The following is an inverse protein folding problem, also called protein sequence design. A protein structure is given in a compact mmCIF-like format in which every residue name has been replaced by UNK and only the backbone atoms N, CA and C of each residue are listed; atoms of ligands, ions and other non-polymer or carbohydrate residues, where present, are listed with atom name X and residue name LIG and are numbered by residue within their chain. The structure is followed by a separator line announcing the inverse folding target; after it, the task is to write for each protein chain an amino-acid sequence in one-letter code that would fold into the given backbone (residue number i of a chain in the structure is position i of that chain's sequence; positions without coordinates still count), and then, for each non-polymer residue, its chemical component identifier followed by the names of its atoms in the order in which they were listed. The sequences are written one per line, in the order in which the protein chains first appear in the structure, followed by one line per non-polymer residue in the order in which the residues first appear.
data_IF_304723746818
#
_entry.id   IF_304723746818
#
_cell.length_a   1.000
_cell.length_b   1.000
_cell.length_c   1.000
_cell.angle_alpha   90.00
_cell.angle_beta   90.00
_cell.angle_gamma   90.00
#
_symmetry.space_group_name_H-M   'P 1'
#
loop_
_entity.id
_entity.type
_entity.pdbx_description
1 polymer ?
#
# COMPACT_ATOMS: atom_id res chain seq x y z
N UNK A 1 -22.59 -6.16 35.50
CA UNK A 1 -23.95 -5.26 34.86
C UNK A 1 -23.76 -3.90 34.68
N UNK A 2 -23.30 -3.24 35.40
CA UNK A 2 -22.68 -1.70 35.67
C UNK A 2 -22.21 -1.32 34.20
N UNK A 3 -21.18 -2.25 33.60
CA UNK A 3 -20.19 -2.29 32.15
C UNK A 3 -21.50 -2.12 31.19
N UNK A 4 -22.29 -3.53 31.35
CA UNK A 4 -23.23 -3.89 30.26
C UNK A 4 -24.17 -2.52 29.89
N UNK A 5 -24.26 -2.07 31.40
CA UNK A 5 -25.75 -1.00 31.52
C UNK A 5 -24.41 0.50 30.64
N UNK A 6 -23.55 0.23 31.24
CA UNK A 6 -22.52 2.07 30.49
C UNK A 6 -22.59 1.57 29.03
N UNK A 7 -22.27 0.48 28.32
CA UNK A 7 -21.99 0.36 26.86
C UNK A 7 -23.15 0.46 26.10
N UNK A 8 -24.22 -0.03 26.89
CA UNK A 8 -26.03 0.62 26.04
C UNK A 8 -26.10 2.15 26.09
N UNK A 9 -25.78 2.53 27.74
CA UNK A 9 -26.00 4.08 27.71
C UNK A 9 -24.86 4.61 26.27
N UNK A 10 -24.08 4.64 26.61
CA UNK A 10 -22.98 5.15 25.17
C UNK A 10 -23.26 5.00 23.86
N UNK A 11 -23.94 3.05 23.64
CA UNK A 11 -24.52 2.93 22.42
C UNK A 11 -25.80 3.83 22.19
N UNK A 12 -26.58 4.18 22.97
CA UNK A 12 -27.63 4.79 22.63
C UNK A 12 -27.66 6.26 22.64
N UNK A 13 -26.42 6.93 23.05
CA UNK A 13 -26.04 8.43 23.57
C UNK A 13 -25.44 8.60 21.80
N UNK A 14 -24.81 7.63 21.55
CA UNK A 14 -24.22 8.01 20.04
C UNK A 14 -24.87 7.83 18.92
N UNK A 15 -26.65 6.65 19.36
CA UNK A 15 -27.53 6.50 18.16
C UNK A 15 -28.10 7.75 17.91
N UNK A 16 -28.56 8.57 19.49
CA UNK A 16 -29.10 9.88 19.54
C UNK A 16 -28.99 11.16 19.07
N UNK A 17 -27.37 11.16 19.52
CA UNK A 17 -26.44 12.16 18.09
C UNK A 17 -26.40 12.28 16.88
N UNK A 18 -26.36 11.22 16.35
CA UNK A 18 -26.49 10.48 15.20
C UNK A 18 -27.79 11.06 14.68
N UNK A 19 -29.24 10.74 15.20
CA UNK A 19 -30.28 11.43 14.72
C UNK A 19 -30.33 12.79 15.04
N UNK A 20 -29.95 14.05 15.72
CA UNK A 20 -30.34 14.61 16.09
C UNK A 20 -29.27 15.39 15.14
N UNK A 21 -28.15 14.58 14.59
CA UNK A 21 -27.17 15.64 13.43
C UNK A 21 -27.63 15.25 12.15
N UNK A 22 -28.50 14.35 11.86
CA UNK A 22 -29.54 14.38 10.87
C UNK A 22 -30.40 14.82 10.23
N UNK A 23 -31.27 15.44 11.10
CA UNK A 23 -32.81 16.05 11.38
C UNK A 23 -31.70 17.96 10.64
N UNK A 24 -30.55 18.13 11.08
CA UNK A 24 -29.86 19.06 10.82
C UNK A 24 -29.63 19.21 9.23
N UNK A 25 -30.24 19.51 8.56
CA UNK A 25 -30.71 19.54 6.82
C UNK A 25 -28.95 20.06 6.50
N UNK A 26 -28.68 21.21 7.28
CA UNK A 26 -27.11 22.19 6.95
C UNK A 26 -25.54 20.86 7.18
N UNK A 27 -25.86 19.66 7.91
CA UNK A 27 -24.93 18.72 7.65
C UNK A 27 -25.16 17.17 7.05
N UNK A 28 -26.08 17.34 6.52
CA UNK A 28 -26.24 16.40 5.45
C UNK A 28 -25.14 15.60 4.27
N UNK A 29 -24.59 16.46 4.17
CA UNK A 29 -23.24 16.96 2.98
C UNK A 29 -22.01 16.27 3.34
N UNK A 30 -22.23 16.31 5.08
CA UNK A 30 -20.49 16.34 5.53
C UNK A 30 -20.29 14.64 5.53
N UNK A 31 -19.30 13.92 5.00
CA UNK A 31 -19.61 12.29 5.75
C UNK A 31 -19.07 11.99 6.78
N UNK A 32 -20.06 12.76 7.80
CA UNK A 32 -20.09 12.52 9.11
C UNK A 32 -20.56 11.06 9.52
N UNK A 33 -21.25 10.49 8.75
CA UNK A 33 -21.90 9.31 9.40
C UNK A 33 -20.70 8.36 9.42
N UNK A 34 -19.40 7.89 8.55
CA UNK A 34 -18.94 7.50 8.61
C UNK A 34 -18.14 7.27 9.80
N UNK A 35 -17.96 8.54 10.29
CA UNK A 35 -17.29 9.17 11.78
C UNK A 35 -18.22 8.22 12.77
N UNK A 36 -19.04 8.50 13.39
CA UNK A 36 -20.16 8.05 13.63
C UNK A 36 -20.30 6.16 13.96
N UNK A 37 -19.84 5.45 12.79
CA UNK A 37 -20.36 4.28 12.78
C UNK A 37 -18.38 3.83 13.35
N UNK A 38 -17.42 4.98 13.39
CA UNK A 38 -16.53 4.17 13.44
C UNK A 38 -15.46 4.35 15.06
N UNK A 39 -16.64 5.89 15.89
CA UNK A 39 -16.61 5.91 16.94
C UNK A 39 -17.27 4.46 17.97
N UNK A 40 -18.63 4.30 16.75
CA UNK A 40 -19.68 3.21 17.86
C UNK A 40 -18.73 2.11 17.31
N UNK A 41 -18.20 1.75 16.65
CA UNK A 41 -17.13 0.21 16.28
C UNK A 41 -16.21 0.56 17.70
N UNK A 42 -15.32 1.55 17.30
CA UNK A 42 -14.32 1.65 18.87
C UNK A 42 -15.33 1.06 20.08
N UNK A 43 -16.21 1.72 20.58
CA UNK A 43 -16.85 1.62 21.78
C UNK A 43 -16.58 0.67 22.47
N UNK A 44 -17.90 -0.06 21.17
CA UNK A 44 -18.34 -1.82 21.02
C UNK A 44 -17.02 -2.77 21.49
N UNK A 45 -15.75 -2.50 20.41
CA UNK A 45 -14.81 -2.88 20.98
C UNK A 45 -13.80 -3.14 22.47
N UNK A 46 -13.75 -1.77 22.88
CA UNK A 46 -13.42 -1.03 24.10
C UNK A 46 -14.47 -2.42 25.39
N UNK A 47 -15.40 -2.07 24.71
CA UNK A 47 -16.22 -2.65 25.67
C UNK A 47 -16.15 -4.20 25.61
N UNK A 48 -15.80 -4.58 24.39
CA UNK A 48 -16.00 -6.56 24.67
C UNK A 48 -14.88 -6.19 25.26
N UNK A 49 -13.81 -5.68 25.19
CA UNK A 49 -12.70 -6.17 25.94
C UNK A 49 -13.07 -6.29 27.85
N UNK A 50 -13.30 -5.40 28.22
CA UNK A 50 -13.99 -4.60 29.61
C UNK A 50 -14.89 -6.27 29.92
N UNK A 51 -15.87 -6.37 28.92
CA UNK A 51 -16.00 -7.77 29.64
C UNK A 51 -15.67 -8.70 29.32
N UNK A 52 -14.84 -8.93 28.23
CA UNK A 52 -13.78 -10.46 28.34
C UNK A 52 -13.07 -10.95 29.54
N UNK A 53 -12.12 -9.16 30.23
CA UNK A 53 -11.38 -9.07 31.04
C UNK A 53 -12.11 -9.58 32.25
N UNK A 54 -13.55 -9.27 32.80
CA UNK A 54 -14.37 -9.37 33.65
C UNK A 54 -14.37 -10.91 33.71
N UNK A 55 -14.81 -11.55 32.76
CA UNK A 55 -15.39 -12.61 32.66
C UNK A 55 -14.30 -13.91 33.21
N UNK A 56 -12.69 -13.37 32.71
CA UNK A 56 -11.68 -14.22 32.98
C UNK A 56 -10.95 -14.20 34.03
N UNK A 57 -11.28 -12.73 34.67
CA UNK A 57 -10.52 -12.24 36.04
C UNK A 57 -9.20 -12.15 35.84
N UNK A 58 -8.62 -11.41 34.76
CA UNK A 58 -7.95 -10.71 34.15
C UNK A 58 -7.85 -9.14 33.95
N UNK A 59 -6.82 -8.44 34.58
CA UNK A 59 -7.08 -6.76 34.17
C UNK A 59 -6.95 -6.73 32.20
N UNK A 60 -7.81 -5.63 32.00
CA UNK A 60 -7.65 -5.57 30.59
C UNK A 60 -6.76 -5.17 30.13
N UNK A 61 -5.44 -4.48 30.44
CA UNK A 61 -4.02 -4.48 30.19
C UNK A 61 -3.49 -6.02 29.51
N UNK A 62 -3.58 -6.75 30.25
CA UNK A 62 -2.88 -8.20 30.27
C UNK A 62 -3.49 -8.71 28.85
N UNK A 63 -5.11 -8.43 29.08
CA UNK A 63 -5.65 -9.14 27.37
C UNK A 63 -5.36 -7.98 26.62
N UNK A 64 -5.44 -7.02 26.16
CA UNK A 64 -4.83 -5.77 25.07
C UNK A 64 -3.16 -6.17 25.28
N UNK A 65 -2.50 -6.52 25.93
CA UNK A 65 -0.72 -6.81 25.67
C UNK A 65 -1.09 -7.93 24.70
N UNK A 66 -1.71 -9.16 25.10
CA UNK A 66 -1.66 -9.92 24.34
C UNK A 66 -2.39 -10.29 23.29
N UNK A 67 -3.35 -9.09 22.84
CA UNK A 67 -3.93 -9.10 21.70
C UNK A 67 -3.02 -8.18 20.93
N UNK A 68 -2.20 -7.20 21.62
CA UNK A 68 -1.64 -6.31 20.88
C UNK A 68 -0.06 -7.22 20.27
N UNK A 69 0.26 -8.62 20.94
CA UNK A 69 1.76 -9.37 20.48
C UNK A 69 1.21 -10.27 19.76
N UNK A 70 -0.24 -10.75 19.77
CA UNK A 70 -0.85 -11.43 18.75
C UNK A 70 -1.16 -10.65 17.24
N UNK A 71 -1.07 -9.25 17.31
CA UNK A 71 -1.47 -8.55 16.33
C UNK A 71 -0.33 -8.17 15.45
N UNK A 72 1.32 -8.11 16.74
CA UNK A 72 2.50 -8.13 16.17
C UNK A 72 3.09 -9.04 15.32
N UNK A 73 2.98 -10.08 15.86
CA UNK A 73 3.33 -11.07 15.31
C UNK A 73 2.54 -11.68 13.70
N UNK A 74 1.65 -11.27 13.38
CA UNK A 74 0.42 -11.31 12.89
C UNK A 74 1.10 -10.53 11.36
N UNK A 75 1.49 -9.31 12.12
CA UNK A 75 1.63 -8.24 10.80
C UNK A 75 3.08 -8.51 10.52
N UNK A 76 3.92 -9.46 11.29
CA UNK A 76 5.24 -9.76 10.86
C UNK A 76 5.43 -10.94 9.59
N UNK A 77 4.14 -12.09 9.94
CA UNK A 77 3.85 -12.55 8.75
C UNK A 77 3.27 -12.22 7.26
N UNK A 78 2.33 -11.37 7.20
CA UNK A 78 1.51 -10.57 6.42
C UNK A 78 2.36 -9.34 5.48
N UNK A 79 3.83 -8.73 6.34
CA UNK A 79 4.80 -7.56 5.98
C UNK A 79 4.85 -7.57 4.43
N UNK A 80 5.57 -8.49 3.80
CA UNK A 80 5.20 -8.42 3.02
C UNK A 80 4.21 -8.53 1.60
N UNK A 81 2.86 -9.15 2.14
CA UNK A 81 1.97 -9.25 1.40
C UNK A 81 1.49 -7.82 0.95
N UNK A 82 1.37 -7.29 2.39
CA UNK A 82 0.55 -5.31 2.70
C UNK A 82 1.80 -4.81 2.00
N UNK A 83 3.22 -4.39 1.98
CA UNK A 83 3.99 -4.16 1.05
C UNK A 83 4.29 -4.60 -0.38
N UNK A 84 4.04 -5.99 -1.00
CA UNK A 84 3.06 -5.91 -2.33
C UNK A 84 2.22 -5.30 -2.60
N UNK A 85 1.28 -5.18 -1.66
CA UNK A 85 -0.05 -4.62 -2.23
C UNK A 85 -0.48 -2.95 -2.10
N UNK A 86 0.38 -2.13 -1.12
CA UNK A 86 0.33 -1.02 -0.99
C UNK A 86 1.38 -0.70 -2.83
N UNK A 87 2.66 -1.51 -2.66
CA UNK A 87 3.17 -0.49 -3.80
C UNK A 87 2.66 -1.34 -5.25
N UNK A 88 1.64 -2.10 -5.51
CA UNK A 88 0.92 -2.44 -6.68
C UNK A 88 0.21 -1.18 -6.62
N UNK A 89 -0.70 -0.46 -5.54
CA UNK A 89 -1.51 0.46 -5.94
C UNK A 89 -0.66 1.57 -6.07
N UNK A 90 0.18 1.65 -5.58
CA UNK A 90 1.03 2.99 -5.34
C UNK A 90 2.13 2.74 -7.17
N UNK A 91 1.82 1.53 -8.09
CA UNK A 91 2.88 2.12 -9.29
C UNK A 91 1.52 2.79 -10.23
N UNK A 92 0.16 1.66 -9.69
CA UNK A 92 -0.75 2.10 -10.88
C UNK A 92 -1.28 3.31 -10.43
N UNK A 93 -1.53 4.09 -9.59
CA UNK A 93 -2.27 5.21 -8.88
C UNK A 93 -1.27 6.19 -9.37
N UNK A 94 0.25 6.10 -9.89
CA UNK A 94 1.36 7.10 -9.81
C UNK A 94 1.82 6.90 -11.50
N UNK A 95 1.58 6.23 -12.15
CA UNK A 95 0.79 5.39 -13.19
C UNK A 95 2.86 5.22 -13.83
N UNK A 96 3.44 5.05 -12.88
CA UNK A 96 4.45 4.71 -12.66
C UNK A 96 4.88 3.66 -14.09
N UNK A 97 3.93 2.67 -14.16
CA UNK A 97 4.69 1.48 -15.05
C UNK A 97 3.02 1.39 -15.97
N UNK A 98 3.17 0.76 -17.12
CA UNK A 98 1.97 0.37 -17.65
C UNK A 98 2.55 -1.17 -18.37
N UNK A 99 1.42 -2.11 -18.70
CA UNK A 99 1.47 -3.26 -19.30
C UNK A 99 1.85 -2.61 -20.70
N UNK A 100 3.10 -3.26 -21.61
CA UNK A 100 4.11 -2.51 -22.35
C UNK A 100 4.91 -1.80 -22.73
N UNK A 101 5.27 -1.08 -21.12
CA UNK A 101 6.33 -0.82 -21.09
C UNK A 101 7.55 -1.31 -21.26
N UNK A 102 8.74 -0.82 -21.77
CA UNK A 102 9.86 -1.55 -21.73
C UNK A 102 10.25 -0.50 -20.71
N UNK A 103 11.14 -1.77 -19.79
CA UNK A 103 11.82 -1.40 -18.63
C UNK A 103 13.24 -2.06 -18.42
N UNK A 104 13.90 -1.37 -17.78
CA UNK A 104 15.42 -1.92 -17.49
C UNK A 104 15.39 -1.79 -15.47
N UNK A 105 15.61 -2.84 -15.21
CA UNK A 105 15.76 -2.85 -13.65
C UNK A 105 17.46 -3.94 -13.74
N UNK A 106 18.70 -3.82 -13.98
CA UNK A 106 19.88 -4.56 -13.40
C UNK A 106 20.00 -5.37 -12.19
N UNK A 107 19.13 -5.14 -10.99
CA UNK A 107 19.27 -5.72 -9.96
C UNK A 107 18.99 -6.84 -10.05
N UNK A 108 17.49 -7.16 -10.77
CA UNK A 108 17.03 -8.21 -11.15
C UNK A 108 16.95 -9.04 -12.23
N UNK A 109 17.97 -8.33 -13.26
CA UNK A 109 18.68 -8.94 -14.34
C UNK A 109 17.16 -8.66 -15.50
N UNK A 110 16.03 -8.00 -14.92
CA UNK A 110 14.52 -7.61 -15.94
C UNK A 110 15.76 -6.69 -16.96
N UNK A 111 15.34 -6.77 -18.80
CA UNK A 111 15.91 -5.91 -19.45
C UNK A 111 14.77 -6.20 -20.78
N UNK A 112 13.16 -5.47 -20.66
CA UNK A 112 12.36 -5.94 -21.48
C UNK A 112 10.96 -5.14 -21.28
N UNK A 113 10.07 -6.03 -21.89
CA UNK A 113 8.57 -5.18 -21.95
C UNK A 113 7.95 -5.88 -20.75
N UNK A 114 6.84 -5.14 -20.37
CA UNK A 114 6.09 -5.30 -19.37
C UNK A 114 4.76 -5.92 -19.87
N UNK A 115 4.57 -7.51 -19.63
CA UNK A 115 3.43 -8.15 -19.76
C UNK A 115 2.75 -8.05 -19.15
N UNK A 116 2.79 -8.19 -17.56
CA UNK A 116 1.76 -8.30 -16.81
C UNK A 116 2.34 -7.35 -15.74
N UNK A 117 0.97 -6.25 -14.78
CA UNK A 117 0.90 -6.04 -13.35
C UNK A 117 0.07 -6.37 -13.06
N UNK A 118 0.40 -7.16 -11.70
CA UNK A 118 -0.61 -7.26 -10.86
C UNK A 118 0.02 -6.55 -9.48
N UNK A 119 -1.24 -6.87 -8.71
CA UNK A 119 -1.16 -6.58 -6.99
C UNK A 119 0.37 -6.95 -6.36
N UNK A 120 0.58 -8.32 -6.98
CA UNK A 120 1.45 -9.32 -6.09
C UNK A 120 2.63 -9.37 -6.78
N UNK A 121 2.69 -9.01 -8.03
CA UNK A 121 3.66 -9.73 -9.04
C UNK A 121 3.71 -8.55 -10.25
N UNK A 122 4.85 -8.04 -10.88
CA UNK A 122 4.79 -8.00 -12.20
C UNK A 122 5.86 -8.63 -13.16
N UNK A 123 5.54 -8.85 -13.89
CA UNK A 123 5.64 -10.35 -15.73
C UNK A 123 6.48 -9.69 -15.88
N UNK A 124 7.61 -9.01 -16.54
CA UNK A 124 8.93 -8.94 -17.42
C UNK A 124 9.45 -9.69 -18.34
N UNK A 125 9.22 -9.60 -19.91
CA UNK A 125 9.57 -10.82 -20.77
C UNK A 125 10.81 -9.63 -21.54
N UNK A 126 11.84 -10.65 -21.19
CA UNK A 126 13.35 -9.88 -21.52
C UNK A 126 13.52 -10.33 -23.11
N UNK A 127 14.15 -9.78 -23.44
CA UNK A 127 14.80 -9.57 -25.04
C UNK A 127 14.95 -11.18 -25.55
N UNK A 128 15.83 -11.80 -24.25
CA UNK A 128 16.09 -13.27 -24.87
C UNK A 128 14.58 -14.03 -24.56
N UNK A 129 13.53 -13.66 -24.53
CA UNK A 129 12.25 -14.67 -24.35
C UNK A 129 12.39 -15.22 -22.84
N UNK A 130 13.03 -14.89 -22.32
CA UNK A 130 12.73 -15.31 -20.49
C UNK A 130 11.79 -14.23 -19.73
N UNK A 131 11.13 -15.08 -18.60
CA UNK A 131 10.29 -14.29 -18.02
C UNK A 131 10.66 -13.84 -16.40
N UNK A 132 11.22 -12.69 -16.47
CA UNK A 132 11.51 -12.39 -14.75
C UNK A 132 10.40 -11.65 -13.76
N UNK A 133 9.84 -11.94 -13.03
CA UNK A 133 8.61 -12.02 -12.23
C UNK A 133 9.60 -11.26 -11.07
N UNK A 134 9.09 -9.53 -10.80
CA UNK A 134 9.61 -9.11 -9.77
C UNK A 134 8.14 -8.19 -9.03
N UNK A 135 8.69 -8.69 -7.44
CA UNK A 135 7.80 -7.94 -6.78
C UNK A 135 7.57 -6.47 -6.68
N UNK A 136 6.05 -5.98 -6.86
CA UNK A 136 6.00 -4.44 -7.03
C UNK A 136 6.26 -3.84 -6.06
N UNK A 137 7.22 -4.20 -4.91
CA UNK A 137 7.68 -3.36 -4.01
C UNK A 137 9.12 -3.22 -3.96
N UNK A 138 10.03 -3.79 -5.33
CA UNK A 138 11.37 -3.53 -5.72
C UNK A 138 11.02 -2.58 -6.32
N UNK A 139 10.29 -2.43 -6.69
CA UNK A 139 9.73 -1.16 -8.13
C UNK A 139 9.51 -0.11 -7.69
N UNK A 140 8.98 0.08 -6.29
CA UNK A 140 9.03 1.32 -5.93
C UNK A 140 9.98 1.58 -5.01
N UNK A 141 10.93 0.67 -4.16
CA UNK A 141 11.49 0.76 -3.00
C UNK A 141 13.34 1.05 -3.89
N UNK A 142 14.11 0.42 -5.56
CA UNK A 142 14.61 0.00 -6.06
C UNK A 142 14.43 1.21 -7.42
N UNK A 143 15.46 1.68 -7.76
CA UNK A 143 15.25 2.48 -8.64
C UNK A 143 15.39 1.89 -10.10
N UNK A 144 14.43 1.99 -10.96
CA UNK A 144 14.34 1.29 -12.63
C UNK A 144 14.10 2.65 -13.37
N UNK A 145 14.53 1.99 -14.97
CA UNK A 145 14.57 3.28 -15.94
C UNK A 145 13.23 2.24 -16.62
N UNK A 146 12.42 3.17 -17.10
CA UNK A 146 11.27 3.47 -18.03
C UNK A 146 11.54 3.90 -19.04
N UNK A 147 11.68 3.13 -20.29
CA UNK A 147 12.04 3.70 -21.71
C UNK A 147 10.58 4.74 -22.37
N UNK A 148 9.48 4.36 -21.66
CA UNK A 148 8.20 4.78 -22.41
C UNK A 148 8.76 6.73 -22.69
N UNK A 149 9.36 7.32 -21.99
CA UNK A 149 9.70 8.73 -22.66
C UNK A 149 10.29 8.68 -23.87
N UNK A 150 10.92 7.68 -23.63
CA UNK A 150 11.91 7.99 -25.15
C UNK A 150 11.10 7.71 -26.04
N UNK A 151 10.33 6.39 -26.37
CA UNK A 151 9.01 6.09 -27.14
C UNK A 151 8.37 7.31 -27.65
N UNK A 152 8.34 7.64 -27.16
CA UNK A 152 6.92 9.37 -26.95
C UNK A 152 7.14 10.29 -27.34
N UNK A 153 8.93 10.33 -27.19
CA UNK A 153 9.69 11.74 -28.05
C UNK A 153 9.67 11.53 -29.29
N UNK A 154 9.38 10.30 -29.49
CA UNK A 154 10.19 9.74 -30.79
C UNK A 154 11.94 9.91 -31.34
N UNK A 155 12.47 10.04 -30.52
CA UNK A 155 13.80 10.30 -30.54
C UNK A 155 14.63 9.32 -29.91
N UNK A 156 15.49 8.52 -30.48
CA UNK A 156 16.63 7.93 -29.19
C UNK A 156 18.37 8.82 -28.87
N UNK A 157 18.27 8.53 -27.68
CA UNK A 157 19.93 9.16 -27.44
C UNK A 157 21.32 8.12 -27.47
N UNK A 158 21.36 8.46 -28.66
CA UNK A 158 22.77 7.56 -29.24
C UNK A 158 23.98 8.01 -28.58
N UNK A 159 24.76 7.70 -27.28
CA UNK A 159 26.33 7.88 -27.20
C UNK A 159 27.57 6.71 -27.76
N UNK A 160 27.94 6.81 -28.12
CA UNK A 160 29.01 5.78 -28.67
C UNK A 160 30.52 7.06 -28.82
N UNK A 161 31.57 6.07 -28.37
CA UNK A 161 32.73 6.71 -27.73
C UNK A 161 33.69 5.83 -29.00
N UNK A 162 34.58 6.81 -29.71
CA UNK A 162 35.26 6.01 -30.66
C UNK A 162 36.63 6.30 -30.31
N UNK A 163 37.88 5.46 -29.62
CA UNK A 163 39.18 5.49 -28.73
C UNK A 163 40.05 6.00 -30.14
N UNK A 164 40.29 7.20 -30.34
CA UNK A 164 41.08 7.91 -31.26
C UNK A 164 42.79 7.60 -30.75
N UNK A 165 43.58 7.68 -31.36
CA UNK A 165 45.05 7.32 -30.68
C UNK A 165 45.60 8.92 -30.99
N UNK A 166 45.75 9.77 -29.93
CA UNK A 166 45.88 11.07 -29.74
C UNK A 166 47.57 11.60 -30.24
N UNK A 167 48.59 10.61 -30.98
CA UNK A 167 49.90 10.56 -31.80
C UNK A 167 49.38 10.20 -33.58
N UNK A 168 48.23 10.28 -33.86
CA UNK A 168 47.69 10.13 -35.25
C UNK A 168 47.08 11.03 -35.29
N UNK A 169 46.30 12.47 -34.17
CA UNK A 169 45.80 13.45 -34.71
C UNK A 169 46.79 14.34 -35.65
N UNK A 170 46.47 15.02 -36.81
CA UNK A 170 47.91 15.92 -37.23
C UNK A 170 46.70 16.95 -37.09
N UNK A 171 46.91 17.77 -36.44
CA UNK A 171 46.94 19.28 -36.54
C UNK A 171 47.29 20.11 -37.89
N UNK A 172 46.47 20.46 -38.37
CA UNK A 172 46.57 21.22 -40.00
C UNK A 172 46.66 22.80 -39.68
#
# INVERSE_FOLDING_TARGET
YLIVVALMLVSVFLDTLREISDEHETLRNRPLQGIYQMIKLLSVSVGCILVVSILIGRDATTILAGLGASAAVLMLIFRDSILGLVAGVQLSANDMLRPGDWITMAKYGADGYVTEVSLTTVKVQNFDKTITTIPPYALVSDSFQNWRGMRECGGRRIKRSVLLDASTVRFC
#
